data_IF_763182727973
#
_entry.id   IF_763182727973
#
_cell.length_a   1.000
_cell.length_b   1.000
_cell.length_c   1.000
_cell.angle_alpha   90.00
_cell.angle_beta   90.00
_cell.angle_gamma   90.00
#
_symmetry.space_group_name_H-M   'P 1'
#
loop_
_entity.id
_entity.type
_entity.pdbx_description
1 polymer ?
#
# COMPACT_ATOMS: atom_id res chain seq x y z
N UNK A 1 -92.45 -28.09 0.24
CA UNK A 1 -92.09 -26.96 0.21
C UNK A 1 -90.50 -26.91 1.43
N UNK A 2 -90.00 -26.78 0.68
CA UNK A 2 -88.24 -26.99 1.43
C UNK A 2 -87.97 -25.93 2.26
N UNK A 3 -87.93 -25.60 3.56
CA UNK A 3 -86.68 -24.47 4.18
C UNK A 3 -85.78 -24.53 4.37
N UNK A 4 -84.54 -23.59 3.98
CA UNK A 4 -83.38 -23.68 4.20
C UNK A 4 -83.06 -22.48 5.27
N UNK A 5 -82.93 -23.21 6.34
CA UNK A 5 -81.59 -21.99 7.28
C UNK A 5 -80.52 -21.70 7.13
N UNK A 6 -80.32 -20.43 6.96
CA UNK A 6 -78.76 -20.13 7.28
C UNK A 6 -77.89 -20.61 7.92
N UNK A 7 -76.48 -20.71 7.31
CA UNK A 7 -75.64 -20.64 8.27
C UNK A 7 -74.59 -19.76 8.77
N UNK A 8 -74.49 -18.82 9.52
CA UNK A 8 -73.43 -17.79 10.08
C UNK A 8 -71.97 -18.36 10.02
N UNK A 9 -71.29 -17.20 9.28
CA UNK A 9 -70.04 -17.56 9.06
C UNK A 9 -69.39 -16.14 9.87
N UNK A 10 -68.84 -16.40 11.36
CA UNK A 10 -68.20 -15.17 11.87
C UNK A 10 -66.82 -14.93 10.88
N UNK A 11 -66.76 -13.36 10.21
CA UNK A 11 -65.44 -13.03 9.92
C UNK A 11 -64.42 -12.69 10.70
N UNK A 12 -63.62 -13.35 11.40
CA UNK A 12 -62.18 -12.96 11.83
C UNK A 12 -61.59 -11.67 11.11
N UNK A 13 -61.89 -10.09 11.67
CA UNK A 13 -60.49 -9.74 10.78
C UNK A 13 -59.64 -9.16 11.42
N UNK A 14 -58.20 -9.60 11.04
CA UNK A 14 -56.69 -9.97 11.48
C UNK A 14 -56.01 -8.34 11.37
N UNK A 15 -56.46 -7.63 11.89
CA UNK A 15 -55.82 -6.64 11.77
C UNK A 15 -54.11 -6.26 11.70
N UNK A 16 -53.45 -7.10 10.92
CA UNK A 16 -51.97 -7.20 10.68
C UNK A 16 -51.02 -5.70 10.64
N UNK A 17 -50.95 -4.73 12.32
CA UNK A 17 -49.83 -4.35 12.25
C UNK A 17 -48.42 -4.15 11.52
N UNK A 18 -48.21 -3.52 10.80
CA UNK A 18 -46.80 -3.65 10.35
C UNK A 18 -46.51 -2.45 10.79
N UNK A 19 -45.72 -2.45 11.92
CA UNK A 19 -44.86 -1.97 11.97
C UNK A 19 -43.11 -1.82 11.66
N UNK A 20 -42.87 -0.16 11.22
CA UNK A 20 -41.84 -0.07 10.34
C UNK A 20 -40.55 -0.09 11.45
N UNK A 21 -39.83 -1.17 10.94
CA UNK A 21 -38.65 -1.44 11.53
C UNK A 21 -37.83 -0.53 10.97
N UNK A 22 -37.71 0.98 11.34
CA UNK A 22 -37.10 1.75 10.66
C UNK A 22 -35.52 1.39 11.43
N UNK A 23 -34.29 0.77 10.73
CA UNK A 23 -33.21 0.24 11.14
C UNK A 23 -32.70 1.89 10.58
N UNK A 24 -32.43 2.53 11.80
CA UNK A 24 -31.65 3.26 12.21
C UNK A 24 -30.19 2.70 12.09
N UNK A 25 -29.09 2.56 10.90
CA UNK A 25 -28.58 2.27 10.72
C UNK A 25 -27.29 3.07 11.02
N UNK A 26 -27.18 2.69 12.52
CA UNK A 26 -26.00 3.01 13.19
C UNK A 26 -24.25 3.35 12.56
N UNK A 27 -24.64 4.68 11.94
CA UNK A 27 -23.40 5.04 11.00
C UNK A 27 -22.24 5.23 11.76
N UNK A 28 -21.78 5.31 12.68
CA UNK A 28 -20.83 4.94 14.00
C UNK A 28 -19.99 3.78 14.25
N UNK A 29 -20.47 2.80 13.39
CA UNK A 29 -19.79 1.21 13.59
C UNK A 29 -19.12 1.15 11.96
N UNK A 30 -19.06 1.77 11.17
CA UNK A 30 -18.68 1.90 9.71
C UNK A 30 -16.71 1.82 9.93
N UNK A 31 -16.42 2.69 10.95
CA UNK A 31 -15.09 2.98 11.01
C UNK A 31 -14.23 3.52 8.66
N UNK A 32 -13.40 3.30 8.98
CA UNK A 32 -12.37 3.55 7.69
C UNK A 32 -13.41 2.78 6.86
N UNK A 33 -13.01 3.64 5.29
CA UNK A 33 -13.94 3.58 4.15
C UNK A 33 -13.28 4.76 3.08
N UNK A 34 -13.52 4.58 1.67
CA UNK A 34 -13.33 4.72 0.31
C UNK A 34 -14.18 5.04 -0.27
N UNK A 35 -14.76 5.80 -0.70
CA UNK A 35 -16.44 5.79 -1.42
C UNK A 35 -15.79 6.66 -2.59
N UNK A 36 -16.69 6.19 -3.81
CA UNK A 36 -16.49 7.54 -4.51
C UNK A 36 -17.58 8.61 -4.25
N UNK A 37 -17.80 9.67 -5.15
CA UNK A 37 -18.77 10.65 -5.03
C UNK A 37 -19.75 10.54 -6.13
N UNK A 38 -21.12 10.64 -5.95
CA UNK A 38 -22.24 9.90 -6.22
C UNK A 38 -22.51 10.44 -7.05
N UNK A 39 -21.93 11.86 -7.42
CA UNK A 39 -21.87 12.57 -8.87
C UNK A 39 -21.13 12.63 -9.46
N UNK A 40 -20.21 11.42 -9.67
CA UNK A 40 -18.98 11.32 -10.50
C UNK A 40 -18.50 13.06 -10.88
N UNK A 41 -18.05 13.54 -9.69
CA UNK A 41 -17.24 14.77 -9.36
C UNK A 41 -15.71 15.01 -9.86
N UNK A 42 -15.59 15.66 -11.03
CA UNK A 42 -14.75 15.84 -11.50
C UNK A 42 -12.75 16.62 -10.11
N UNK A 43 -12.04 15.59 -10.16
CA UNK A 43 -10.43 16.16 -9.33
C UNK A 43 -10.72 17.65 -9.20
N UNK A 44 -10.39 18.06 -10.23
CA UNK A 44 -10.41 19.83 -10.06
C UNK A 44 -11.53 20.57 -10.15
N UNK A 45 -12.75 19.76 -9.71
CA UNK A 45 -13.82 20.75 -9.04
C UNK A 45 -14.14 20.69 -7.83
N UNK A 46 -13.46 19.54 -7.21
CA UNK A 46 -13.87 19.38 -5.47
C UNK A 46 -13.45 20.22 -5.07
N UNK A 47 -12.49 21.07 -4.55
CA UNK A 47 -11.54 21.89 -3.76
C UNK A 47 -12.78 22.90 -4.03
N UNK A 48 -13.89 23.22 -4.71
CA UNK A 48 -14.65 24.35 -5.04
C UNK A 48 -16.03 23.72 -4.43
N UNK A 49 -16.09 22.66 -4.01
CA UNK A 49 -17.28 22.11 -3.46
C UNK A 49 -17.73 22.05 -1.91
N UNK A 50 -18.61 22.86 -1.60
CA UNK A 50 -18.87 23.09 -0.43
C UNK A 50 -19.24 21.89 0.36
N UNK A 51 -20.12 21.09 -0.70
CA UNK A 51 -20.42 19.43 0.48
C UNK A 51 -20.21 18.58 -1.01
N UNK A 52 -19.83 17.38 -0.56
CA UNK A 52 -19.98 16.48 -1.58
C UNK A 52 -20.78 15.23 -0.82
N UNK A 53 -21.25 14.65 -2.26
CA UNK A 53 -22.19 13.59 -1.70
C UNK A 53 -21.48 12.04 -1.73
N UNK A 54 -21.54 11.29 -1.21
CA UNK A 54 -20.79 9.95 -1.51
C UNK A 54 -21.71 8.90 -1.79
N UNK A 55 -21.19 8.34 -2.70
CA UNK A 55 -22.06 7.07 -3.34
C UNK A 55 -22.78 6.26 -2.39
N UNK A 56 -23.70 5.67 -2.99
CA UNK A 56 -24.44 4.79 -1.81
C UNK A 56 -23.75 3.96 -0.85
N UNK A 57 -22.69 2.88 -1.56
CA UNK A 57 -21.62 1.89 -1.06
C UNK A 57 -20.70 2.59 -1.28
N UNK A 58 -19.31 1.89 -0.21
CA UNK A 58 -18.11 2.39 -0.05
C UNK A 58 -17.22 1.15 -1.31
N UNK A 59 -16.15 1.59 -2.32
CA UNK A 59 -15.58 1.44 -3.10
C UNK A 59 -14.69 0.05 -2.61
N UNK A 60 -13.99 0.59 -1.19
CA UNK A 60 -13.26 -0.25 0.11
C UNK A 60 -14.10 0.17 1.76
N UNK A 61 -14.21 -1.05 1.86
CA UNK A 61 -14.92 -0.76 3.47
C UNK A 61 -14.12 -1.25 4.73
N UNK A 62 -14.01 -0.92 5.33
CA UNK A 62 -13.04 -1.95 6.50
C UNK A 62 -13.15 -2.92 6.50
N UNK A 63 -14.00 -4.09 5.99
CA UNK A 63 -13.92 -5.06 5.99
C UNK A 63 -13.33 -5.73 5.03
N UNK A 64 -13.08 -5.09 3.83
CA UNK A 64 -12.16 -4.74 2.42
C UNK A 64 -10.42 -5.10 3.03
N UNK A 65 -10.57 -3.93 4.14
CA UNK A 65 -9.05 -4.10 4.78
C UNK A 65 -8.30 -5.00 4.66
N UNK A 66 -7.27 -5.94 4.74
CA UNK A 66 -6.64 -6.56 5.59
C UNK A 66 -5.55 -5.92 6.21
N UNK A 67 -4.96 -4.88 5.57
CA UNK A 67 -3.44 -4.10 6.86
C UNK A 67 -3.93 -2.92 5.86
N UNK A 68 -3.45 -1.70 6.81
CA UNK A 68 -2.51 -0.59 6.33
C UNK A 68 -1.50 -0.32 6.62
N UNK A 69 -0.48 0.14 6.05
CA UNK A 69 0.72 0.57 6.62
C UNK A 69 1.17 1.85 6.65
N UNK A 70 1.02 2.47 7.73
CA UNK A 70 1.64 4.36 8.35
C UNK A 70 2.78 4.72 7.63
N UNK A 71 3.45 4.05 7.22
CA UNK A 71 5.24 3.83 6.74
C UNK A 71 5.20 4.48 5.08
N UNK A 72 4.66 3.31 4.39
CA UNK A 72 4.69 3.49 3.13
C UNK A 72 3.27 3.89 2.33
N UNK A 73 2.16 3.93 2.84
CA UNK A 73 0.70 4.19 2.81
C UNK A 73 -0.27 3.22 1.88
N UNK A 74 0.55 1.73 1.99
CA UNK A 74 -0.24 0.74 1.40
C UNK A 74 -0.89 0.24 2.15
N UNK A 75 -2.93 -0.56 1.04
CA UNK A 75 -3.26 -0.60 1.71
C UNK A 75 -3.39 -2.36 1.24
N UNK A 76 -3.37 -3.31 1.84
CA UNK A 76 -3.80 -4.65 1.29
C UNK A 76 -5.26 -5.15 1.99
N UNK A 77 -5.41 -5.30 0.42
CA UNK A 77 -6.99 -5.49 0.40
C UNK A 77 -7.24 -7.07 0.13
N UNK A 78 -8.35 -7.47 0.45
CA UNK A 78 -8.92 -8.90 0.07
C UNK A 78 -9.12 -8.67 -1.73
N UNK A 79 -8.98 -9.54 -1.90
CA UNK A 79 -9.42 -10.07 -3.63
C UNK A 79 -10.54 -9.87 -4.23
N UNK A 80 -11.79 -9.65 -3.37
CA UNK A 80 -12.88 -9.24 -3.88
C UNK A 80 -13.31 -7.64 -3.84
N UNK A 81 -11.99 -6.84 -3.24
CA UNK A 81 -11.74 -5.32 -3.33
C UNK A 81 -10.91 -4.69 -3.96
N UNK A 82 -10.04 -5.34 -4.57
CA UNK A 82 -9.15 -5.16 -5.25
C UNK A 82 -9.62 -5.79 -6.76
N UNK A 83 -10.04 -6.63 -6.87
CA UNK A 83 -10.86 -6.62 -8.04
C UNK A 83 -12.00 -5.36 -8.30
N UNK A 84 -13.07 -4.95 -7.50
CA UNK A 84 -13.55 -3.69 -7.63
C UNK A 84 -12.85 -2.58 -8.17
N UNK A 85 -11.59 -2.27 -7.71
CA UNK A 85 -10.76 -1.29 -7.75
C UNK A 85 -9.97 -1.51 -9.24
N UNK A 86 -9.50 -2.29 -9.29
CA UNK A 86 -9.27 -2.72 -10.60
C UNK A 86 -10.20 -2.79 -11.92
N UNK A 87 -11.56 -3.00 -11.65
CA UNK A 87 -12.45 -2.72 -12.53
C UNK A 87 -13.09 -1.48 -13.10
N UNK A 88 -12.58 -0.52 -11.88
CA UNK A 88 -13.09 0.98 -12.28
C UNK A 88 -12.66 1.51 -13.63
N UNK A 89 -13.66 2.22 -14.42
CA UNK A 89 -12.82 3.00 -15.14
C UNK A 89 -12.72 4.59 -15.02
N UNK A 90 -11.71 4.68 -15.55
CA UNK A 90 -10.87 5.79 -14.67
C UNK A 90 -10.62 7.02 -15.99
N UNK A 91 -10.93 7.93 -16.38
CA UNK A 91 -10.83 9.05 -17.57
C UNK A 91 -9.24 9.27 -16.85
N UNK A 92 -8.85 10.31 -18.25
CA UNK A 92 -7.11 10.67 -18.27
C UNK A 92 -7.60 11.71 -17.27
N UNK A 93 -8.33 12.49 -16.84
CA UNK A 93 -8.52 13.41 -15.99
C UNK A 93 -8.94 12.78 -14.63
N UNK A 94 -8.85 11.77 -14.15
CA UNK A 94 -9.07 10.75 -12.65
C UNK A 94 -10.66 10.80 -12.41
N UNK A 95 -10.60 10.02 -11.02
CA UNK A 95 -12.13 10.15 -10.82
C UNK A 95 -12.49 9.82 -9.06
N UNK A 96 -12.49 11.17 -8.69
CA UNK A 96 -12.63 11.39 -7.03
C UNK A 96 -12.91 10.59 -6.38
N UNK A 97 -12.58 10.24 -5.18
CA UNK A 97 -12.61 9.40 -3.96
C UNK A 97 -12.69 10.38 -3.18
N UNK A 98 -13.07 9.85 -1.55
CA UNK A 98 -13.18 10.38 -0.35
C UNK A 98 -12.89 9.11 0.35
N UNK A 99 -12.19 9.78 1.34
CA UNK A 99 -12.08 8.62 2.62
C UNK A 99 -12.29 9.09 3.41
N UNK A 100 -13.56 8.43 4.74
CA UNK A 100 -14.08 8.92 5.45
C UNK A 100 -13.69 7.57 6.37
N UNK A 101 -13.74 7.78 7.46
CA UNK A 101 -14.20 7.61 8.89
C UNK A 101 -15.85 7.85 9.57
N UNK A 102 -16.63 6.44 9.71
CA UNK A 102 -18.09 6.29 10.38
C UNK A 102 -18.92 7.47 9.08
N UNK A 103 -18.21 7.44 7.59
CA UNK A 103 -19.26 8.27 6.63
C UNK A 103 -18.91 9.69 6.97
N UNK A 104 -18.19 10.22 7.55
CA UNK A 104 -17.53 11.89 7.72
C UNK A 104 -16.42 11.64 7.16
N UNK A 105 -16.52 12.89 5.82
CA UNK A 105 -15.38 12.97 5.35
C UNK A 105 -13.98 13.18 6.27
N UNK A 106 -13.23 13.02 5.74
CA UNK A 106 -11.76 13.52 6.45
C UNK A 106 -10.76 13.84 5.16
N UNK A 107 -10.81 13.36 4.27
CA UNK A 107 -10.59 13.64 2.95
C UNK A 107 -10.47 13.37 1.63
N UNK A 108 -10.08 13.70 0.67
CA UNK A 108 -10.23 13.27 -1.06
C UNK A 108 -9.24 13.37 -1.32
N UNK A 109 -9.52 12.35 -2.97
CA UNK A 109 -8.14 12.36 -3.58
C UNK A 109 -9.00 12.16 -4.80
N UNK A 110 -8.10 11.20 -5.86
CA UNK A 110 -8.51 10.41 -7.40
C UNK A 110 -7.99 9.26 -7.66
N UNK A 111 -9.16 8.42 -8.01
CA UNK A 111 -8.08 7.27 -9.26
C UNK A 111 -7.70 8.05 -10.43
N UNK A 112 -6.41 7.43 -10.43
CA UNK A 112 -5.41 8.25 -11.54
C UNK A 112 -5.04 7.12 -12.14
N UNK A 113 -4.70 8.10 -13.51
CA UNK A 113 -3.89 7.01 -15.05
C UNK A 113 -2.84 7.24 -15.33
N UNK A 114 -1.90 6.34 -15.11
CA UNK A 114 -0.37 6.60 -14.91
C UNK A 114 -0.10 7.18 -17.06
N UNK A 115 -1.23 7.10 -17.95
CA UNK A 115 -0.90 7.84 -19.13
C UNK A 115 -1.41 9.01 -19.50
N UNK A 116 -1.75 9.55 -17.82
CA UNK A 116 -2.54 11.15 -17.77
C UNK A 116 -1.61 11.75 -17.77
N UNK A 117 -1.67 12.96 -18.80
CA UNK A 117 -0.52 14.26 -18.93
C UNK A 117 -1.01 15.31 -17.99
N UNK A 118 -2.35 15.36 -17.43
CA UNK A 118 -2.30 16.22 -16.31
C UNK A 118 -1.69 15.87 -15.04
N UNK A 119 -0.84 16.81 -14.78
CA UNK A 119 -0.52 16.91 -13.07
C UNK A 119 -1.76 16.84 -12.39
N UNK A 120 -1.65 16.39 -11.09
CA UNK A 120 -2.69 16.21 -10.03
C UNK A 120 -2.08 16.49 -8.47
N UNK A 121 -2.38 17.47 -7.92
CA UNK A 121 -2.16 18.48 -6.28
C UNK A 121 -3.19 17.82 -5.30
N UNK A 122 -3.09 16.21 -5.29
CA UNK A 122 -3.92 15.51 -4.80
C UNK A 122 -3.39 14.34 -4.06
N UNK A 123 -4.10 13.30 -2.81
CA UNK A 123 -4.18 11.87 -2.85
C UNK A 123 -4.34 11.29 -4.18
N UNK A 124 -3.58 10.55 -4.86
CA UNK A 124 -3.95 9.51 -5.85
C UNK A 124 -3.84 8.21 -5.54
N UNK A 125 -4.36 7.32 -6.06
CA UNK A 125 -4.50 5.14 -6.08
C UNK A 125 -4.15 5.59 -7.74
N UNK A 126 -3.03 4.81 -8.62
CA UNK A 126 -2.96 4.77 -9.96
C UNK A 126 -3.95 3.32 -10.53
N UNK A 127 -4.08 3.76 -11.44
CA UNK A 127 -4.58 2.74 -12.28
C UNK A 127 -4.48 2.69 -13.59
N UNK A 128 -4.10 1.71 -14.36
CA UNK A 128 -3.94 -0.02 -14.02
C UNK A 128 -3.49 -0.80 -12.85
N UNK A 129 -3.91 -1.27 -11.78
CA UNK A 129 -3.27 -2.06 -11.01
C UNK A 129 -2.72 -3.26 -11.39
N UNK A 130 -1.03 -3.19 -11.31
CA UNK A 130 -0.86 -4.90 -11.12
C UNK A 130 -0.95 -5.75 -10.80
N UNK A 131 -1.22 -6.80 -11.89
CA UNK A 131 -2.09 -8.70 -11.75
C UNK A 131 -1.15 -9.21 -10.60
N UNK A 132 -0.15 -9.07 -10.44
CA UNK A 132 0.41 -9.99 -9.51
C UNK A 132 0.28 -9.68 -8.01
N UNK A 133 0.13 -10.90 -6.85
CA UNK A 133 0.17 -10.35 -5.89
C UNK A 133 1.46 -9.85 -5.20
N UNK A 134 1.22 -8.95 -3.97
CA UNK A 134 0.11 -8.94 -3.14
C UNK A 134 -1.23 -8.12 -3.84
N UNK A 135 -2.68 -8.40 -3.70
CA UNK A 135 -3.70 -7.53 -3.68
C UNK A 135 -3.52 -5.93 -2.74
N UNK A 136 -2.11 -5.44 -3.26
CA UNK A 136 -2.29 -4.09 -2.14
C UNK A 136 -2.56 -2.45 -3.60
N UNK A 137 -3.02 -1.84 -3.06
CA UNK A 137 -3.02 -0.42 -3.43
C UNK A 137 -2.56 0.44 -2.92
N UNK A 138 -1.68 2.02 -3.04
CA UNK A 138 -0.73 2.78 -2.47
C UNK A 138 -1.56 3.84 -2.62
N UNK A 139 -1.73 4.33 -1.82
CA UNK A 139 -1.97 6.06 -1.48
C UNK A 139 -0.83 6.98 -2.00
N UNK A 140 -0.85 7.49 -2.96
CA UNK A 140 0.49 8.32 -3.27
C UNK A 140 0.06 10.09 -3.37
N UNK A 141 1.00 10.60 -2.72
CA UNK A 141 1.03 12.32 -3.12
C UNK A 141 0.97 12.28 -4.26
N UNK A 142 0.20 12.95 -4.65
CA UNK A 142 0.36 14.15 -6.40
C UNK A 142 0.43 13.10 -7.12
N UNK A 143 0.81 14.09 -8.68
CA UNK A 143 0.89 13.29 -9.79
C UNK A 143 1.39 14.03 -10.62
N UNK A 144 2.95 13.25 -11.92
CA UNK A 144 3.39 12.29 -11.50
C UNK A 144 4.07 12.08 -10.55
N UNK A 145 4.23 12.64 -9.21
CA UNK A 145 5.27 12.45 -7.89
C UNK A 145 4.91 13.46 -7.05
N UNK A 146 5.45 13.27 -5.96
CA UNK A 146 4.86 13.81 -4.59
C UNK A 146 5.74 15.01 -4.83
N UNK A 147 6.71 15.59 -5.77
CA UNK A 147 6.91 16.68 -5.85
C UNK A 147 5.57 18.09 -6.59
N UNK A 148 4.78 17.10 -6.95
CA UNK A 148 3.21 18.05 -7.63
C UNK A 148 2.35 18.31 -6.40
N UNK A 149 2.85 17.52 -5.03
CA UNK A 149 1.90 17.77 -3.48
C UNK A 149 2.21 19.03 -3.69
N UNK A 150 1.20 19.81 -2.43
CA UNK A 150 1.75 21.27 -1.90
C UNK A 150 0.90 21.66 -0.28
N UNK A 151 0.00 20.60 -0.22
CA UNK A 151 -0.87 20.53 1.00
C UNK A 151 0.08 19.55 1.90
N UNK A 152 -0.78 20.15 3.33
CA UNK A 152 -0.16 18.48 4.28
C UNK A 152 -0.38 17.28 3.94
N UNK A 153 0.16 16.14 3.94
CA UNK A 153 0.00 15.00 3.84
C UNK A 153 -1.35 14.36 5.13
N UNK A 154 -2.58 14.02 4.29
CA UNK A 154 -3.60 13.72 5.48
C UNK A 154 -3.89 12.28 5.68
N UNK A 155 -2.85 11.46 4.83
CA UNK A 155 -3.15 9.80 4.54
C UNK A 155 -3.01 9.62 6.02
N UNK A 156 -2.25 10.35 7.31
CA UNK A 156 -1.62 9.65 8.32
C UNK A 156 -2.92 10.55 9.27
N UNK A 157 -3.85 11.10 9.02
CA UNK A 157 -4.97 11.45 9.75
C UNK A 157 -5.17 10.49 11.11
N UNK A 158 -5.35 11.49 12.26
CA UNK A 158 -5.19 10.81 13.62
C UNK A 158 -6.84 9.96 13.93
N UNK A 159 -8.07 10.65 13.11
CA UNK A 159 -9.09 9.62 13.01
C UNK A 159 -9.29 8.66 12.25
N UNK A 160 -8.36 8.39 11.02
CA UNK A 160 -8.05 7.18 10.29
C UNK A 160 -6.97 6.36 11.00
N UNK A 161 -6.26 6.53 11.19
CA UNK A 161 -5.08 6.14 12.30
C UNK A 161 -6.04 4.92 13.25
N UNK A 162 -6.58 5.69 14.40
CA UNK A 162 -7.25 4.97 15.12
C UNK A 162 -7.93 3.98 14.83
N UNK A 163 -9.18 4.62 14.06
CA UNK A 163 -9.96 3.31 13.26
C UNK A 163 -9.78 2.46 12.79
N UNK A 164 -8.46 2.48 11.96
CA UNK A 164 -7.78 1.32 11.59
C UNK A 164 -6.72 0.85 13.01
N UNK A 165 -6.62 1.26 13.82
CA UNK A 165 -6.05 0.40 15.13
C UNK A 165 -6.66 -0.40 16.07
N UNK A 166 -8.29 0.43 16.26
CA UNK A 166 -9.18 -0.55 16.95
C UNK A 166 -9.64 -1.58 16.12
N UNK A 167 -9.64 -1.18 14.72
CA UNK A 167 -10.34 -2.84 13.97
C UNK A 167 -8.56 -3.69 13.60
N UNK A 168 -7.67 -3.41 14.10
CA UNK A 168 -6.66 -4.01 14.42
C UNK A 168 -5.62 -4.70 13.10
N UNK A 169 -5.60 -3.58 12.11
CA UNK A 169 -5.49 -3.31 10.56
C UNK A 169 -4.41 -2.53 10.49
N UNK A 170 -4.32 -1.48 11.25
CA UNK A 170 -3.04 -0.39 11.28
C UNK A 170 -1.71 -1.37 11.78
N UNK A 171 -0.48 -1.17 11.03
CA UNK A 171 0.65 -1.62 11.36
C UNK A 171 1.62 -0.45 10.76
N UNK A 172 2.87 -0.13 12.03
CA UNK A 172 3.42 0.93 11.33
C UNK A 172 4.62 1.12 9.97
N UNK A 173 5.36 -0.12 10.46
CA UNK A 173 6.26 -0.51 8.88
C UNK A 173 6.08 -2.58 9.30
N UNK A 174 6.96 -2.67 7.93
CA UNK A 174 7.10 -3.93 7.79
C UNK A 174 8.25 -4.65 7.79
N UNK A 175 8.62 -5.93 9.14
CA UNK A 175 9.50 -6.55 8.54
C UNK A 175 9.90 -7.59 7.98
N UNK A 176 11.04 -7.77 7.58
CA UNK A 176 11.67 -8.80 7.22
C UNK A 176 10.70 -10.48 7.58
N UNK A 177 10.41 -10.69 8.74
CA UNK A 177 9.83 -11.20 9.48
C UNK A 177 8.49 -11.44 8.67
N UNK A 178 7.49 -10.12 8.77
CA UNK A 178 6.46 -10.37 8.18
C UNK A 178 5.94 -10.79 6.93
N UNK A 179 6.93 -10.56 6.12
CA UNK A 179 7.00 -10.57 4.50
C UNK A 179 7.37 -12.27 4.23
N UNK A 180 6.40 -12.81 3.33
CA UNK A 180 6.83 -14.29 2.82
C UNK A 180 7.88 -14.10 1.67
N UNK A 181 7.82 -12.98 0.87
CA UNK A 181 8.74 -12.55 -0.38
C UNK A 181 8.59 -11.23 -0.99
N UNK A 182 10.02 -10.41 -1.01
CA UNK A 182 10.31 -9.24 -1.61
C UNK A 182 9.09 -9.10 -2.83
N UNK A 183 9.28 -7.52 -3.10
CA UNK A 183 8.50 -7.44 -4.59
C UNK A 183 9.85 -7.66 -5.76
N UNK A 184 9.05 -8.21 -6.82
CA UNK A 184 10.04 -8.03 -8.09
C UNK A 184 10.63 -6.43 -8.15
N UNK A 185 11.40 -6.24 -8.93
CA UNK A 185 12.13 -5.26 -9.24
C UNK A 185 12.80 -5.05 -10.78
N UNK A 186 11.72 -3.79 -11.67
CA UNK A 186 12.47 -3.73 -12.81
C UNK A 186 13.74 -3.54 -13.28
N UNK A 187 14.51 -3.07 -11.88
CA UNK A 187 16.28 -2.46 -12.23
C UNK A 187 17.01 -4.00 -11.28
N UNK A 188 16.16 -4.76 -10.97
CA UNK A 188 16.94 -5.62 -9.68
C UNK A 188 16.87 -4.92 -8.32
N UNK A 189 18.24 -5.38 -7.46
CA UNK A 189 18.20 -4.82 -6.29
C UNK A 189 19.27 -4.65 -6.32
N UNK A 190 20.10 -3.94 -5.41
CA UNK A 190 21.36 -3.24 -5.34
C UNK A 190 22.04 -3.88 -3.16
N UNK A 191 22.92 -4.61 -3.21
CA UNK A 191 23.49 -4.96 -2.45
C UNK A 191 24.84 -4.35 -1.75
N UNK A 192 24.73 -3.59 -0.50
CA UNK A 192 26.02 -3.15 0.04
C UNK A 192 26.19 -3.25 1.27
N UNK A 193 27.72 -3.56 1.32
CA UNK A 193 28.58 -3.87 2.64
C UNK A 193 29.54 -3.23 3.49
N UNK A 194 29.51 -3.02 4.00
CA UNK A 194 30.69 -2.12 4.84
C UNK A 194 31.02 -2.46 6.66
N UNK A 195 31.64 -2.47 7.30
CA UNK A 195 32.66 -2.82 8.06
C UNK A 195 32.64 -1.64 9.33
N UNK A 196 31.63 -1.92 10.46
CA UNK A 196 31.59 -0.45 11.25
C UNK A 196 31.73 -1.32 12.77
N UNK A 197 32.74 -1.09 13.87
CA UNK A 197 33.22 -1.70 15.24
C UNK A 197 33.63 -3.33 15.04
N UNK A 198 33.70 -3.54 13.56
CA UNK A 198 34.16 -5.12 13.46
C UNK A 198 33.21 -5.81 13.51
N UNK A 199 31.86 -5.36 12.93
CA UNK A 199 30.98 -6.10 12.43
C UNK A 199 30.32 -5.90 11.22
N UNK A 200 30.11 -6.68 10.56
CA UNK A 200 29.54 -6.55 8.64
C UNK A 200 28.41 -6.25 8.79
N UNK A 201 27.92 -4.53 8.35
CA UNK A 201 26.71 -4.50 7.84
C UNK A 201 26.29 -4.70 6.70
N UNK A 202 25.20 -4.70 5.74
CA UNK A 202 24.65 -4.84 4.68
C UNK A 202 23.47 -4.01 4.25
N UNK A 203 23.18 -3.33 3.38
CA UNK A 203 21.89 -3.15 3.18
C UNK A 203 21.51 -3.57 1.62
N UNK A 204 20.22 -4.20 1.45
CA UNK A 204 19.70 -4.68 0.18
C UNK A 204 18.71 -3.23 -0.02
N UNK A 205 18.48 -2.57 -1.26
CA UNK A 205 17.43 -2.05 -1.30
C UNK A 205 17.37 -1.84 -3.19
N UNK A 206 16.40 -1.47 -3.37
CA UNK A 206 15.62 -1.32 -4.62
C UNK A 206 16.20 -1.20 -5.57
N UNK A 207 16.76 -1.06 -6.84
CA UNK A 207 17.52 -0.66 -7.86
C UNK A 207 17.15 0.63 -8.50
N UNK A 208 17.88 1.66 -8.85
CA UNK A 208 17.41 2.31 -9.66
C UNK A 208 18.44 2.86 -10.92
N UNK A 209 18.09 4.31 -11.79
CA UNK A 209 18.61 4.96 -12.50
C UNK A 209 19.86 6.05 -11.90
N UNK A 210 19.83 6.01 -10.15
CA UNK A 210 20.34 6.58 -9.79
C UNK A 210 21.68 6.06 -8.71
N UNK A 211 22.24 6.78 -8.46
CA UNK A 211 23.34 6.60 -7.20
C UNK A 211 22.95 6.63 -6.12
N UNK A 212 22.76 5.94 -5.03
CA UNK A 212 22.54 5.74 -3.76
C UNK A 212 23.06 6.62 -2.97
N UNK A 213 22.86 7.47 -2.03
CA UNK A 213 23.89 8.34 -1.17
C UNK A 213 24.10 7.13 -0.05
N UNK A 214 25.66 7.71 0.61
CA UNK A 214 26.14 6.65 1.92
C UNK A 214 25.12 6.76 2.97
N UNK A 215 24.41 8.29 3.35
CA UNK A 215 22.96 8.29 4.23
C UNK A 215 22.36 7.53 4.67
N UNK A 216 21.50 7.17 2.38
CA UNK A 216 20.52 6.40 2.18
C UNK A 216 20.63 4.53 2.49
N UNK A 217 22.18 4.44 2.17
CA UNK A 217 23.01 2.93 2.52
C UNK A 217 23.05 2.68 3.89
N UNK A 218 23.32 3.69 5.08
CA UNK A 218 23.97 3.00 6.32
C UNK A 218 23.06 3.67 7.16
N UNK A 219 22.24 4.56 6.93
CA UNK A 219 21.35 5.95 8.18
C UNK A 219 19.84 5.72 7.34
N UNK A 220 19.24 5.53 6.47
CA UNK A 220 17.92 5.71 6.24
C UNK A 220 17.08 5.07 6.96
N UNK A 221 15.97 4.66 6.88
CA UNK A 221 15.11 3.80 7.48
C UNK A 221 14.67 2.73 7.03
N UNK A 222 14.60 1.57 7.65
CA UNK A 222 13.92 0.19 6.65
C UNK A 222 12.45 0.27 6.51
N UNK A 223 12.32 0.22 5.05
CA UNK A 223 11.13 0.15 4.63
C UNK A 223 10.94 -0.98 3.48
N UNK A 224 10.05 -1.52 3.72
CA UNK A 224 9.42 -2.64 2.92
C UNK A 224 7.75 -2.47 2.55
N UNK A 225 8.21 -1.68 0.95
CA UNK A 225 6.56 -1.60 0.49
C UNK A 225 6.49 -2.88 -0.44
N UNK A 226 5.10 -4.05 -0.16
CA UNK A 226 4.78 -4.94 -0.33
C UNK A 226 4.83 -4.63 -1.93
N UNK A 227 4.71 -3.77 -2.76
CA UNK A 227 4.52 -3.56 -4.02
C UNK A 227 5.52 -2.33 -5.17
N UNK A 228 6.36 -2.00 -4.19
CA UNK A 228 7.76 -1.08 -4.63
C UNK A 228 8.59 -1.72 -3.54
N UNK A 229 8.62 -0.26 -3.17
CA UNK A 229 10.49 0.22 -2.87
C UNK A 229 10.82 -0.44 -1.60
N UNK A 230 11.84 -1.11 -1.20
CA UNK A 230 12.49 -2.16 -0.26
C UNK A 230 13.82 -1.29 -0.40
N UNK A 231 13.84 -1.35 1.35
CA UNK A 231 15.25 -0.69 1.65
C UNK A 231 15.65 -1.60 3.35
N UNK A 232 16.65 -2.24 3.10
CA UNK A 232 16.84 -3.41 4.00
C UNK A 232 18.35 -3.47 4.79
N UNK A 233 18.42 -2.86 5.86
CA UNK A 233 19.36 -3.10 6.33
C UNK A 233 19.68 -4.02 7.78
N UNK A 234 21.04 -5.16 7.84
CA UNK A 234 21.27 -6.83 8.11
C UNK A 234 22.22 -6.33 8.52
N UNK A 235 22.49 -7.05 10.10
CA UNK A 235 23.65 -7.07 10.53
C UNK A 235 24.68 -8.54 10.17
N UNK A 236 25.55 -8.76 9.83
CA UNK A 236 25.95 -10.76 10.01
C UNK A 236 25.37 -11.36 9.02
N UNK A 237 26.20 -12.61 8.25
CA UNK A 237 26.04 -13.07 7.21
C UNK A 237 24.47 -13.77 7.47
N UNK A 238 24.02 -14.38 8.10
CA UNK A 238 22.57 -14.97 8.43
C UNK A 238 21.35 -14.21 8.11
N UNK A 239 21.65 -12.89 8.70
CA UNK A 239 20.63 -12.12 8.47
C UNK A 239 20.77 -11.67 7.00
N UNK A 240 21.70 -11.33 6.43
CA UNK A 240 21.63 -10.92 4.49
C UNK A 240 21.11 -12.55 4.34
N UNK A 241 20.70 -13.73 4.43
CA UNK A 241 20.87 -14.77 3.60
C UNK A 241 19.27 -14.66 4.22
N UNK A 242 18.93 -14.33 5.41
CA UNK A 242 17.75 -14.63 5.67
C UNK A 242 16.59 -13.72 4.57
N UNK A 243 17.09 -11.97 4.63
CA UNK A 243 16.39 -11.30 3.09
C UNK A 243 16.67 -11.67 1.94
N UNK A 244 18.23 -12.29 1.76
CA UNK A 244 18.16 -12.60 0.17
C UNK A 244 17.00 -13.81 -0.41
N UNK A 245 17.04 -14.72 0.59
CA UNK A 245 15.90 -15.66 0.89
C UNK A 245 14.28 -15.48 0.26
N UNK A 246 13.95 -14.65 0.15
CA UNK A 246 12.36 -13.39 0.14
C UNK A 246 12.86 -12.92 -0.90
N UNK A 247 13.80 -12.54 -1.63
CA UNK A 247 13.68 -12.06 -3.15
C UNK A 247 12.69 -13.43 -4.07
N UNK A 248 12.39 -12.66 -5.10
CA UNK A 248 12.33 -13.96 -6.03
C UNK A 248 13.03 -14.48 -7.21
N UNK A 249 12.79 -15.30 -6.97
CA UNK A 249 13.63 -16.16 -8.24
C UNK A 249 14.12 -15.61 -9.35
N UNK A 250 15.15 -15.82 -10.16
CA UNK A 250 15.58 -14.93 -11.30
C UNK A 250 15.81 -13.26 -11.03
N UNK A 251 16.27 -12.66 -10.10
CA UNK A 251 16.27 -11.30 -10.06
C UNK A 251 17.57 -11.50 -9.70
N UNK A 252 17.92 -10.09 -10.42
CA UNK A 252 19.11 -9.91 -10.50
C UNK A 252 19.52 -8.67 -9.16
N UNK A 253 20.60 -9.28 -8.27
CA UNK A 253 21.76 -8.33 -7.59
C UNK A 253 23.04 -7.88 -7.87
N UNK A 254 22.90 -6.79 -8.07
CA UNK A 254 24.00 -6.06 -7.79
C UNK A 254 24.75 -5.66 -6.55
N UNK A 255 26.12 -6.60 -6.03
CA UNK A 255 26.94 -5.92 -5.43
C UNK A 255 28.06 -5.38 -5.37
N UNK A 256 27.58 -3.86 -4.57
CA UNK A 256 28.30 -2.85 -5.29
C UNK A 256 29.61 -2.81 -4.44
N UNK A 257 30.40 -2.89 -4.63
CA UNK A 257 31.63 -2.60 -3.61
C UNK A 257 32.74 -1.37 -3.74
N UNK A 258 32.23 0.05 -4.34
CA UNK A 258 32.83 1.28 -4.05
C UNK A 258 31.18 2.27 -4.60
N UNK A 259 31.51 3.34 -3.72
CA UNK A 259 30.38 4.41 -3.83
C UNK A 259 31.28 5.31 -4.57
N UNK A 260 30.34 5.62 -6.34
CA UNK A 260 31.60 6.77 -6.92
C UNK A 260 31.14 7.69 -6.49
N UNK A 261 30.42 8.73 -5.54
CA UNK A 261 30.38 10.04 -5.69
C UNK A 261 31.08 10.00 -3.51
N UNK A 262 32.07 9.08 -2.96
CA UNK A 262 32.40 9.28 -1.54
C UNK A 262 33.01 11.50 -1.71
N UNK A 263 31.97 12.19 -1.67
CA UNK A 263 31.90 13.70 -1.42
C UNK A 263 32.68 13.86 0.21
N UNK A 264 32.57 13.07 0.99
CA UNK A 264 32.70 13.28 2.51
C UNK A 264 33.05 12.68 3.11
N UNK A 265 34.59 13.22 3.97
CA UNK A 265 35.26 12.28 5.10
C UNK A 265 34.57 11.95 5.84
N UNK A 266 33.92 10.78 6.05
CA UNK A 266 33.15 9.31 6.90
C UNK A 266 34.67 8.53 6.80
N UNK A 267 34.00 7.95 8.18
CA UNK A 267 35.14 6.91 8.44
C UNK A 267 34.74 5.88 8.05
N UNK A 268 33.30 5.41 7.19
CA UNK A 268 32.62 3.99 6.67
C UNK A 268 33.40 4.13 5.27
N UNK A 269 33.26 3.19 4.92
CA UNK A 269 33.79 2.88 3.45
C UNK A 269 32.89 1.64 3.46
N UNK A 270 32.26 1.80 2.25
CA UNK A 270 31.81 0.57 1.66
C UNK A 270 33.03 -0.46 0.73
N UNK A 271 32.43 -1.36 1.25
CA UNK A 271 33.27 -2.22 0.36
C UNK A 271 33.32 -3.91 0.67
N UNK A 272 33.67 -4.77 0.03
CA UNK A 272 33.31 -6.08 0.40
C UNK A 272 33.70 -7.11 2.07
N UNK A 273 33.30 -7.56 1.82
CA UNK A 273 33.67 -8.68 3.22
C UNK A 273 34.70 -9.65 3.15
N UNK A 274 35.66 -10.01 3.89
CA UNK A 274 36.33 -11.21 3.50
C UNK A 274 35.80 -12.53 2.60
N UNK A 275 36.61 -12.49 2.12
CA UNK A 275 36.73 -13.45 0.74
C UNK A 275 35.58 -14.61 1.25
N UNK A 276 35.79 -15.19 2.81
CA UNK A 276 34.77 -16.06 3.10
C UNK A 276 33.28 -15.88 2.69
N UNK A 277 32.77 -15.00 3.27
CA UNK A 277 31.56 -14.78 3.70
C UNK A 277 31.17 -13.41 2.12
N UNK A 278 32.13 -12.99 1.18
CA UNK A 278 31.94 -13.38 -0.22
C UNK A 278 31.29 -14.64 -1.04
N UNK A 279 31.94 -15.87 -0.89
CA UNK A 279 31.56 -16.84 -0.95
C UNK A 279 30.52 -17.38 -0.74
N UNK A 280 30.16 -17.17 0.73
CA UNK A 280 29.62 -18.02 1.16
C UNK A 280 27.60 -17.39 1.03
N UNK A 281 27.45 -15.89 0.38
CA UNK A 281 26.73 -15.00 0.06
C UNK A 281 26.43 -15.80 -1.30
N UNK A 282 27.63 -15.74 -2.34
CA UNK A 282 27.32 -15.93 -3.91
C UNK A 282 26.89 -17.48 -4.50
N UNK A 283 27.38 -18.29 -2.96
CA UNK A 283 26.99 -19.58 -2.97
C UNK A 283 24.93 -19.40 -2.52
N UNK A 284 24.95 -19.23 -2.00
CA UNK A 284 23.66 -18.74 -1.03
C UNK A 284 22.99 -18.44 -2.09
N UNK A 285 22.84 -17.14 -3.16
CA UNK A 285 22.14 -16.83 -3.79
C UNK A 285 22.18 -17.42 -5.21
N UNK A 286 22.99 -18.10 -5.31
CA UNK A 286 22.90 -19.30 -6.55
C UNK A 286 21.81 -20.20 -5.86
N UNK A 287 22.11 -20.98 -4.74
CA UNK A 287 20.91 -21.58 -4.07
C UNK A 287 19.69 -21.31 -4.03
N UNK A 288 19.51 -19.78 -3.95
CA UNK A 288 18.01 -19.18 -3.98
C UNK A 288 17.11 -18.69 -5.55
N UNK A 289 18.25 -19.34 -6.42
CA UNK A 289 17.86 -18.57 -7.77
C UNK A 289 18.20 -17.76 -8.07
N UNK A 290 18.79 -16.55 -7.65
CA UNK A 290 19.23 -15.41 -7.73
C UNK A 290 19.99 -15.24 -8.61
N UNK A 291 20.30 -14.09 -9.68
CA UNK A 291 21.86 -13.39 -10.27
C UNK A 291 22.35 -12.77 -9.79
N UNK A 292 23.18 -12.86 -8.70
CA UNK A 292 24.03 -12.29 -8.33
C UNK A 292 25.60 -11.67 -9.05
N UNK A 293 25.81 -10.03 -9.09
CA UNK A 293 26.71 -9.86 -9.84
C UNK A 293 27.39 -8.78 -9.22
N UNK A 294 28.64 -8.94 -9.24
CA UNK A 294 30.12 -7.95 -8.00
C UNK A 294 30.11 -6.74 -9.17
N UNK A 295 30.08 -6.18 -8.90
CA UNK A 295 30.41 -4.34 -9.53
C UNK A 295 31.60 -4.17 -9.05
N UNK A 296 32.74 -4.36 -9.42
CA UNK A 296 34.24 -4.53 -9.47
C UNK A 296 34.17 -2.38 -9.82
N UNK A 297 34.94 -2.25 -9.54
CA UNK A 297 35.62 -0.82 -9.61
C UNK A 297 36.26 -0.14 -10.99
#
# INVERSE_FOLDING_TARGET
MRKLTTSGINLILVCALFMPIGCTINTKDEGFAIYLTKDDIHPAQMEAMSHVKLADQPVVSMKDVITYNAQTHEIKLTASAFERIYGLDVPVRGKSFMVCVDKKPIYWGAFWTPISSISFDGVTIWIPLGFQEPNVITLELGYPSSTFYAGEDPRNNPEILNSLREAGKLINELSISDVNKLPHSVKGYELYSWSEDGTWRFTLITGTNRNKTLDEIVAGENVISESGWVNVRMTGLEATKEVLSKLPQEEFVIWIDVLREQTEQTDIKIQLPPGQTVNDIKEYTLQCGLDLHIEEP
#
